data_IF_338727593492
#
_entry.id   IF_338727593492
#
_cell.length_a   1.000
_cell.length_b   1.000
_cell.length_c   1.000
_cell.angle_alpha   90.00
_cell.angle_beta   90.00
_cell.angle_gamma   90.00
#
_symmetry.space_group_name_H-M   'P 1'
#
loop_
_entity.id
_entity.type
_entity.pdbx_description
1 polymer ?
#
# COMPACT_ATOMS: atom_id res chain seq x y z
N UNK A 1 53.21 -71.29 6.55
CA UNK A 1 52.50 -69.61 7.15
C UNK A 1 51.49 -69.41 6.58
N UNK A 2 50.62 -69.33 6.59
CA UNK A 2 49.44 -68.85 6.18
C UNK A 2 48.16 -68.58 7.86
N UNK A 3 48.65 -66.87 7.68
CA UNK A 3 47.31 -66.43 8.58
C UNK A 3 45.66 -66.23 8.25
N UNK A 4 45.20 -66.54 8.47
CA UNK A 4 43.63 -66.96 8.01
C UNK A 4 42.90 -65.79 9.29
N UNK A 5 42.58 -64.42 9.01
CA UNK A 5 41.66 -63.60 9.26
C UNK A 5 40.63 -63.51 9.79
N UNK A 6 39.69 -63.51 10.48
CA UNK A 6 38.39 -64.56 10.80
C UNK A 6 36.90 -62.86 11.16
N UNK A 7 36.33 -62.94 10.35
CA UNK A 7 35.41 -61.93 9.70
C UNK A 7 33.89 -62.03 10.59
N UNK A 8 33.77 -61.12 11.72
CA UNK A 8 32.03 -62.12 12.22
C UNK A 8 30.73 -61.48 11.64
N UNK A 9 30.83 -62.00 10.34
CA UNK A 9 29.04 -62.05 10.35
C UNK A 9 27.55 -61.29 11.43
N UNK A 10 26.78 -60.29 11.11
CA UNK A 10 25.66 -60.79 11.74
C UNK A 10 24.84 -60.68 10.68
N UNK A 11 23.70 -61.36 11.01
CA UNK A 11 22.36 -61.74 9.83
C UNK A 11 21.64 -60.53 10.37
N UNK A 12 21.23 -60.33 9.47
CA UNK A 12 19.89 -59.44 9.14
C UNK A 12 18.01 -60.36 10.09
N UNK A 13 17.14 -59.56 10.05
CA UNK A 13 16.05 -60.06 9.49
C UNK A 13 14.93 -59.48 10.69
N UNK A 14 14.06 -58.55 10.89
CA UNK A 14 12.90 -58.72 9.65
C UNK A 14 11.81 -57.26 9.99
N UNK A 15 11.38 -56.87 8.95
CA UNK A 15 10.52 -56.94 7.71
C UNK A 15 9.87 -55.75 7.24
N UNK A 16 9.85 -55.08 6.48
CA UNK A 16 8.73 -54.40 5.63
C UNK A 16 7.82 -52.83 6.36
N UNK A 17 7.60 -52.04 5.60
CA UNK A 17 6.75 -51.86 4.56
C UNK A 17 6.68 -50.44 4.47
N UNK A 18 6.62 -50.37 3.17
CA UNK A 18 6.30 -48.65 2.19
C UNK A 18 7.31 -48.07 1.65
N UNK A 19 6.83 -47.67 0.25
CA UNK A 19 7.89 -46.54 -0.63
C UNK A 19 7.38 -45.53 -0.21
N UNK A 20 7.46 -44.68 -1.58
CA UNK A 20 8.41 -43.31 -1.59
C UNK A 20 7.66 -42.09 -0.21
N UNK A 21 7.96 -41.64 0.52
CA UNK A 21 7.76 -40.47 1.32
C UNK A 21 7.75 -39.49 0.52
N UNK A 22 7.15 -38.95 -0.87
CA UNK A 22 6.32 -37.99 -1.57
C UNK A 22 6.69 -36.97 -0.37
N UNK A 23 7.89 -36.44 -1.17
CA UNK A 23 7.56 -34.23 -1.17
C UNK A 23 6.11 -34.18 -1.89
N UNK A 24 5.39 -34.05 -0.59
CA UNK A 24 4.43 -33.42 -0.84
C UNK A 24 5.02 -31.82 -1.29
N UNK A 25 5.36 -31.98 -2.68
CA UNK A 25 5.66 -30.65 -3.26
C UNK A 25 3.98 -30.38 -3.68
N UNK A 26 3.07 -29.71 -2.60
CA UNK A 26 1.75 -29.14 -3.27
C UNK A 26 1.87 -28.37 -4.81
N UNK A 27 1.33 -29.21 -5.78
CA UNK A 27 1.21 -28.26 -6.93
C UNK A 27 0.81 -26.69 -6.77
N UNK A 28 0.38 -26.53 -5.47
CA UNK A 28 0.30 -24.81 -5.98
C UNK A 28 1.46 -23.57 -5.02
N UNK A 29 2.52 -24.39 -5.00
CA UNK A 29 3.40 -23.91 -4.95
C UNK A 29 4.80 -23.12 -6.19
N UNK A 30 4.36 -23.78 -7.17
CA UNK A 30 5.25 -23.81 -8.65
C UNK A 30 5.98 -22.63 -8.28
N UNK A 31 6.56 -21.47 -8.88
CA UNK A 31 7.28 -20.71 -8.29
C UNK A 31 7.61 -19.83 -7.40
N UNK A 32 7.66 -20.76 -5.94
CA UNK A 32 8.19 -20.66 -4.54
C UNK A 32 8.76 -21.55 -4.14
N UNK A 33 9.42 -22.32 -4.95
CA UNK A 33 10.43 -23.27 -4.73
C UNK A 33 11.89 -23.41 -4.05
N UNK A 34 12.20 -21.86 -4.02
CA UNK A 34 13.10 -21.75 -3.08
C UNK A 34 13.15 -21.43 -1.67
N UNK A 35 11.79 -21.49 -1.56
CA UNK A 35 10.95 -21.45 0.20
C UNK A 35 10.29 -22.54 0.73
N UNK A 36 10.54 -22.49 1.94
CA UNK A 36 9.75 -23.45 3.16
C UNK A 36 8.27 -23.01 3.24
N UNK A 37 7.85 -23.48 3.85
CA UNK A 37 6.06 -23.26 4.26
C UNK A 37 5.96 -21.90 4.81
N UNK A 38 7.02 -21.78 6.12
CA UNK A 38 7.10 -20.36 6.74
C UNK A 38 7.52 -19.06 5.97
N UNK A 39 8.56 -19.10 5.00
CA UNK A 39 8.90 -18.02 4.00
C UNK A 39 7.77 -18.05 3.06
N UNK A 40 7.37 -18.89 2.59
CA UNK A 40 6.21 -18.96 1.46
C UNK A 40 4.47 -17.88 2.69
N UNK A 41 4.52 -18.23 3.34
CA UNK A 41 3.57 -17.83 4.40
C UNK A 41 3.64 -16.04 5.17
N UNK A 42 4.99 -15.89 4.94
CA UNK A 42 5.47 -14.48 5.32
C UNK A 42 5.40 -13.75 3.84
N UNK A 43 5.99 -13.90 2.48
CA UNK A 43 5.89 -13.64 1.26
C UNK A 43 4.34 -13.72 1.15
N UNK A 44 3.37 -14.33 1.66
CA UNK A 44 1.78 -14.07 1.29
C UNK A 44 1.14 -13.23 1.84
N UNK A 45 1.84 -12.82 3.00
CA UNK A 45 1.49 -12.24 3.98
C UNK A 45 1.85 -10.40 3.64
N UNK A 46 2.98 -10.23 2.90
CA UNK A 46 3.77 -9.61 2.73
C UNK A 46 2.55 -8.93 1.99
N UNK A 47 2.62 -10.02 0.68
CA UNK A 47 1.89 -9.46 -0.47
C UNK A 47 0.14 -8.84 -0.48
N UNK A 48 -0.17 -9.82 0.30
CA UNK A 48 -1.97 -9.38 0.88
C UNK A 48 -1.84 -8.29 1.51
N UNK A 49 -1.25 -7.44 2.31
CA UNK A 49 -0.77 -6.39 3.02
C UNK A 49 -0.38 -5.21 2.19
N UNK A 50 0.93 -5.38 1.22
CA UNK A 50 0.82 -4.51 0.01
C UNK A 50 -0.13 -4.55 -1.26
N UNK A 51 -1.04 -5.39 -1.23
CA UNK A 51 -2.24 -5.24 -2.39
C UNK A 51 -3.31 -4.13 -1.15
N UNK A 52 -3.37 -3.89 -0.25
CA UNK A 52 -4.57 -3.73 0.38
C UNK A 52 -3.73 -1.89 0.69
N UNK A 53 -2.75 -1.66 0.69
CA UNK A 53 -2.18 -0.55 0.76
C UNK A 53 -2.26 0.44 -0.49
N UNK A 54 -1.99 -0.45 -1.94
CA UNK A 54 -2.09 0.32 -3.16
C UNK A 54 -3.53 0.58 -3.09
N UNK A 55 -4.45 -0.38 -2.73
CA UNK A 55 -5.87 -0.56 -2.88
C UNK A 55 -6.14 1.17 -1.93
N UNK A 56 -5.72 1.10 -0.80
CA UNK A 56 -6.12 2.57 -0.13
C UNK A 56 -5.08 3.46 -0.33
N UNK A 57 -4.09 3.73 -1.25
CA UNK A 57 -3.39 5.03 -2.04
C UNK A 57 -4.52 5.21 -3.02
N UNK A 58 -4.89 4.00 -4.32
CA UNK A 58 -5.75 4.68 -5.15
C UNK A 58 -6.75 5.26 -4.84
N UNK A 59 -7.48 4.94 -3.79
CA UNK A 59 -8.51 5.47 -3.25
C UNK A 59 -8.38 6.79 -2.52
N UNK A 60 -7.41 7.06 -1.80
CA UNK A 60 -6.39 8.32 -1.43
C UNK A 60 -6.45 9.50 -2.65
N UNK A 61 -5.88 9.19 -3.60
CA UNK A 61 -5.32 9.64 -4.70
C UNK A 61 -7.21 9.74 -5.68
N UNK A 62 -7.72 9.55 -5.95
CA UNK A 62 -8.71 9.87 -5.86
C UNK A 62 -9.90 10.87 -5.25
N UNK A 63 -9.65 10.27 -3.99
CA UNK A 63 -10.14 11.60 -3.40
C UNK A 63 -9.75 13.00 -3.13
N UNK A 64 -8.26 12.85 -3.46
CA UNK A 64 -7.79 14.28 -3.71
C UNK A 64 -8.12 15.04 -4.67
N UNK A 65 -7.95 14.48 -5.82
CA UNK A 65 -8.54 15.03 -7.41
C UNK A 65 -10.33 15.11 -6.64
N UNK A 66 -11.10 14.18 -6.43
CA UNK A 66 -12.58 14.97 -5.78
C UNK A 66 -12.22 16.49 -5.47
N UNK A 67 -11.60 16.37 -4.41
CA UNK A 67 -11.19 17.68 -3.26
C UNK A 67 -11.01 19.18 -4.42
N UNK A 68 -10.06 18.47 -5.58
CA UNK A 68 -10.06 19.51 -6.31
C UNK A 68 -11.14 19.84 -7.28
N UNK A 69 -11.30 19.19 -7.64
CA UNK A 69 -12.89 19.44 -8.62
C UNK A 69 -13.95 20.04 -7.83
N UNK A 70 -14.08 19.56 -6.50
CA UNK A 70 -15.01 20.26 -5.99
C UNK A 70 -14.97 21.88 -5.52
N UNK A 71 -13.73 21.86 -5.12
CA UNK A 71 -12.50 23.46 -5.20
C UNK A 71 -13.15 24.22 -6.22
N UNK A 72 -12.74 23.81 -7.31
CA UNK A 72 -13.30 24.45 -8.28
C UNK A 72 -14.43 24.85 -9.01
N UNK A 73 -15.81 23.87 -8.81
CA UNK A 73 -16.96 24.25 -8.65
C UNK A 73 -17.57 25.31 -7.49
N UNK A 74 -16.74 25.09 -6.48
CA UNK A 74 -17.63 26.45 -5.72
C UNK A 74 -16.97 27.41 -5.77
N UNK A 75 -15.47 27.62 -6.43
CA UNK A 75 -14.91 28.72 -6.96
C UNK A 75 -15.73 29.74 -8.32
N UNK A 76 -16.00 28.53 -8.62
CA UNK A 76 -17.09 28.95 -9.89
C UNK A 76 -18.55 29.50 -9.49
N UNK A 77 -18.96 28.75 -8.85
CA UNK A 77 -19.97 29.12 -8.41
C UNK A 77 -20.31 30.45 -7.07
N UNK A 78 -19.05 30.70 -6.79
CA UNK A 78 -18.36 32.48 -5.79
C UNK A 78 -18.51 33.36 -6.88
N UNK A 79 -17.92 32.82 -7.93
CA UNK A 79 -18.00 34.21 -9.06
C UNK A 79 -19.12 33.98 -10.22
N UNK A 80 -19.68 33.31 -10.08
CA UNK A 80 -21.66 33.68 -10.45
C UNK A 80 -21.92 34.40 -9.21
N UNK A 81 -22.12 33.88 -8.08
CA UNK A 81 -22.38 34.60 -7.31
C UNK A 81 -22.29 36.28 -7.06
N UNK A 82 -20.95 36.79 -7.21
CA UNK A 82 -20.75 38.12 -6.94
C UNK A 82 -20.85 38.72 -8.44
N UNK A 83 -20.99 37.93 -9.83
CA UNK A 83 -21.53 38.28 -11.05
C UNK A 83 -22.98 39.12 -10.92
N UNK A 84 -23.86 38.39 -10.22
CA UNK A 84 -24.98 38.26 -9.90
C UNK A 84 -25.70 39.08 -8.88
N UNK A 85 -24.89 39.50 -8.04
CA UNK A 85 -25.11 40.55 -7.08
C UNK A 85 -24.35 41.80 -7.51
N UNK A 86 -23.41 42.21 -8.20
CA UNK A 86 -23.11 43.29 -9.21
C UNK A 86 -24.34 43.41 -10.11
N UNK A 87 -24.53 42.55 -10.84
CA UNK A 87 -26.10 43.13 -11.68
C UNK A 87 -27.49 43.66 -10.93
N UNK A 88 -27.91 42.97 -9.84
CA UNK A 88 -28.69 42.88 -8.60
C UNK A 88 -28.48 44.67 -8.27
N UNK A 89 -27.54 45.17 -7.98
CA UNK A 89 -26.71 46.54 -7.72
C UNK A 89 -27.65 47.40 -8.92
N UNK A 90 -27.01 46.82 -10.05
CA UNK A 90 -27.06 47.42 -11.34
C UNK A 90 -28.37 47.88 -11.74
N UNK A 91 -29.27 46.67 -11.21
CA UNK A 91 -30.66 46.79 -12.16
C UNK A 91 -31.86 47.11 -10.66
N UNK A 92 -31.34 47.63 -9.45
CA UNK A 92 -31.81 48.23 -8.38
C UNK A 92 -32.43 46.72 -7.55
N UNK A 93 -32.43 45.98 -7.77
CA UNK A 93 -32.76 44.55 -6.66
C UNK A 93 -34.08 43.93 -7.88
N UNK A 94 -34.18 43.89 -8.71
CA UNK A 94 -34.64 42.92 -9.39
C UNK A 94 -35.41 41.79 -9.13
N UNK A 95 -36.58 41.36 -8.94
CA UNK A 95 -37.15 40.01 -8.23
C UNK A 95 -36.46 39.00 -8.77
N UNK A 96 -35.78 38.57 -9.75
CA UNK A 96 -35.20 37.35 -10.56
C UNK A 96 -34.07 37.37 -10.17
N UNK A 97 -33.25 38.39 -9.70
CA UNK A 97 -31.42 38.64 -9.48
C UNK A 97 -31.78 37.57 -7.83
N UNK A 98 -32.71 38.22 -6.99
CA UNK A 98 -33.02 37.87 -5.91
C UNK A 98 -32.51 36.45 -5.72
N UNK A 99 -34.02 35.90 -6.32
CA UNK A 99 -34.36 34.44 -6.67
C UNK A 99 -32.85 33.17 -7.25
N UNK A 100 -32.32 33.90 -7.73
CA UNK A 100 -30.62 33.23 -8.45
C UNK A 100 -29.92 33.45 -7.87
N UNK A 101 -29.44 34.35 -7.05
CA UNK A 101 -28.74 34.54 -5.70
C UNK A 101 -28.73 33.07 -4.80
N UNK A 102 -30.42 33.28 -4.60
CA UNK A 102 -30.55 32.32 -3.74
C UNK A 102 -30.33 30.90 -3.44
N UNK A 103 -30.47 30.69 -4.82
CA UNK A 103 -30.23 29.46 -5.56
C UNK A 103 -28.48 28.84 -5.69
N UNK A 104 -27.80 30.00 -6.05
CA UNK A 104 -26.19 29.95 -6.42
C UNK A 104 -25.86 29.64 -4.48
N UNK A 105 -26.66 30.26 -3.88
CA UNK A 105 -25.66 30.51 -2.28
C UNK A 105 -26.31 28.62 -1.76
N UNK A 106 -27.58 28.54 -2.47
CA UNK A 106 -27.33 26.84 -1.97
C UNK A 106 -26.60 26.21 -2.41
N UNK A 107 -26.58 26.11 -3.61
CA UNK A 107 -25.54 24.98 -4.51
C UNK A 107 -24.08 25.03 -3.76
N UNK A 108 -23.66 26.47 -3.71
CA UNK A 108 -22.55 26.66 -2.69
C UNK A 108 -22.40 25.71 -1.10
N UNK A 109 -23.20 26.60 -0.87
CA UNK A 109 -23.94 25.39 0.77
C UNK A 109 -23.53 23.89 0.51
N UNK A 110 -24.29 23.27 -0.94
CA UNK A 110 -24.12 21.72 -0.56
C UNK A 110 -22.52 21.30 -1.18
N UNK A 111 -22.26 22.12 -2.16
CA UNK A 111 -21.02 21.56 -2.44
C UNK A 111 -20.10 21.86 -1.24
N UNK A 112 -19.76 22.33 -0.32
CA UNK A 112 -19.41 23.02 0.85
C UNK A 112 -19.13 21.59 1.52
N UNK A 113 -20.56 20.95 1.57
CA UNK A 113 -20.89 20.13 2.95
C UNK A 113 -20.51 18.64 2.19
N UNK A 114 -20.44 18.42 0.44
CA UNK A 114 -19.59 17.17 -0.12
C UNK A 114 -18.48 17.44 0.29
N UNK A 115 -17.62 18.86 -0.36
CA UNK A 115 -16.06 19.04 -0.06
C UNK A 115 -15.68 18.53 1.58
N UNK A 116 -16.61 18.83 2.52
CA UNK A 116 -15.98 18.48 3.96
C UNK A 116 -15.77 17.00 4.29
N UNK A 117 -17.26 16.09 3.60
CA UNK A 117 -17.42 15.14 4.04
C UNK A 117 -15.88 14.24 3.13
N UNK A 118 -15.95 14.71 1.68
CA UNK A 118 -15.03 13.80 1.01
C UNK A 118 -12.88 14.22 1.97
N UNK A 119 -13.02 15.31 2.84
CA UNK A 119 -12.13 15.47 3.24
C UNK A 119 -12.03 14.68 5.01
N UNK A 120 -12.92 14.65 5.24
CA UNK A 120 -13.09 13.96 6.64
C UNK A 120 -13.03 12.55 6.37
N UNK A 121 -13.47 12.10 5.34
CA UNK A 121 -12.75 10.16 4.42
C UNK A 121 -11.71 10.02 4.31
N UNK A 122 -10.94 11.50 3.48
CA UNK A 122 -9.31 11.56 3.33
C UNK A 122 -8.84 10.90 4.28
N UNK A 123 -9.17 11.66 5.76
CA UNK A 123 -7.87 11.85 6.82
C UNK A 123 -8.41 10.60 7.93
N UNK A 124 -9.45 9.67 7.67
CA UNK A 124 -9.61 8.64 7.72
C UNK A 124 -8.64 7.47 7.10
N UNK A 125 -9.01 7.63 5.58
CA UNK A 125 -7.92 6.75 4.81
C UNK A 125 -6.63 7.06 4.75
N UNK A 126 -6.31 7.67 5.58
CA UNK A 126 -4.70 8.28 5.61
C UNK A 126 -4.46 7.65 6.44
N UNK A 127 -4.89 7.78 8.18
CA UNK A 127 -4.92 7.03 9.19
C UNK A 127 -5.02 5.63 8.83
N UNK A 128 -5.75 4.97 8.24
CA UNK A 128 -5.57 3.37 7.64
C UNK A 128 -4.57 2.91 7.23
N UNK A 129 -3.92 4.01 6.30
CA UNK A 129 -2.94 4.12 5.56
C UNK A 129 -1.99 3.52 6.39
N UNK A 130 -1.59 4.65 7.24
CA UNK A 130 -0.93 4.29 8.01
C UNK A 130 -0.66 3.31 9.33
N UNK A 131 -1.68 2.97 9.77
CA UNK A 131 -1.79 1.55 10.34
C UNK A 131 -1.28 0.12 9.56
N UNK A 132 -1.50 0.19 8.05
CA UNK A 132 -1.18 -0.87 7.19
C UNK A 132 0.18 -0.62 6.93
N UNK A 133 0.88 0.70 6.72
CA UNK A 133 2.22 0.68 6.04
C UNK A 133 3.10 0.49 7.42
N UNK A 134 2.47 0.48 8.62
CA UNK A 134 3.36 0.51 9.56
C UNK A 134 3.65 -1.54 9.84
N UNK A 135 2.38 -2.35 9.73
CA UNK A 135 2.41 -3.79 9.41
C UNK A 135 3.02 -4.13 8.59
N UNK A 136 2.95 -3.46 7.54
CA UNK A 136 3.85 -4.04 6.22
C UNK A 136 5.63 -3.97 6.10
N UNK A 137 5.61 -2.63 7.10
CA UNK A 137 7.13 -2.58 7.52
C UNK A 137 7.55 -3.85 8.21
N UNK A 138 6.78 -4.03 8.75
CA UNK A 138 6.98 -5.00 10.41
C UNK A 138 7.56 -6.53 9.20
N UNK A 139 6.46 -6.84 8.56
CA UNK A 139 6.22 -7.87 7.32
C UNK A 139 7.66 -7.44 6.81
N UNK A 140 8.60 -6.61 6.35
CA UNK A 140 8.84 -6.78 5.39
C UNK A 140 10.84 -6.94 5.86
N UNK A 141 10.74 -6.95 7.28
CA UNK A 141 11.82 -6.71 8.23
C UNK A 141 11.44 -8.45 8.57
N UNK A 142 10.16 -8.72 8.60
CA UNK A 142 10.54 -10.46 9.26
C UNK A 142 10.76 -11.20 7.66
N UNK A 143 10.01 -11.20 6.33
CA UNK A 143 10.66 -11.40 4.94
C UNK A 143 12.07 -11.22 5.20
N UNK A 144 12.99 -10.63 5.60
CA UNK A 144 14.41 -10.11 5.01
C UNK A 144 15.22 -11.13 6.26
N UNK A 145 14.56 -10.99 7.04
CA UNK A 145 15.16 -11.92 8.39
C UNK A 145 15.64 -13.37 8.10
N UNK A 146 13.91 -13.57 7.57
CA UNK A 146 14.04 -15.74 6.92
C UNK A 146 14.81 -15.36 5.91
N UNK A 147 15.10 -14.24 4.60
CA UNK A 147 15.92 -14.45 3.73
C UNK A 147 17.43 -14.83 4.02
N UNK A 148 17.84 -13.93 5.28
CA UNK A 148 18.94 -13.87 5.72
C UNK A 148 19.79 -14.79 6.17
N UNK A 149 18.15 -15.59 7.18
CA UNK A 149 18.98 -17.01 7.70
C UNK A 149 19.16 -18.17 6.41
N UNK A 150 18.43 -17.95 5.22
CA UNK A 150 18.38 -18.84 4.48
C UNK A 150 19.66 -18.58 3.28
N UNK A 151 20.83 -17.62 3.77
CA UNK A 151 21.64 -17.09 2.99
C UNK A 151 21.16 -16.63 1.51
N UNK A 152 19.86 -16.14 1.65
CA UNK A 152 19.36 -15.12 0.41
C UNK A 152 19.74 -13.75 1.03
N UNK A 153 20.80 -12.95 0.62
CA UNK A 153 20.70 -11.99 0.87
C UNK A 153 20.44 -10.71 -0.36
N UNK A 154 19.38 -9.61 -0.28
CA UNK A 154 19.40 -8.91 -1.23
C UNK A 154 20.10 -7.54 -0.61
N UNK A 155 19.91 -6.32 -1.51
CA UNK A 155 20.26 -5.05 -1.29
C UNK A 155 19.39 -4.43 0.03
N UNK A 156 20.27 -3.20 0.40
CA UNK A 156 19.88 -2.36 1.53
C UNK A 156 20.00 -1.01 1.06
N UNK A 157 18.78 -0.38 1.28
CA UNK A 157 18.61 1.31 0.93
C UNK A 157 18.45 2.02 2.25
N UNK A 158 19.76 1.95 3.51
CA UNK A 158 19.68 2.59 4.77
C UNK A 158 19.51 1.19 5.61
N UNK A 159 18.31 1.40 6.14
CA UNK A 159 17.66 0.45 6.81
C UNK A 159 16.85 -0.73 6.49
N UNK A 160 16.63 -0.08 5.28
CA UNK A 160 15.57 -0.20 4.56
C UNK A 160 15.58 -1.74 3.59
N UNK A 161 15.33 -2.60 4.04
CA UNK A 161 15.53 -4.38 2.79
C UNK A 161 14.72 -4.25 1.49
N UNK A 162 15.33 -3.91 -0.02
CA UNK A 162 15.08 -3.84 -0.90
C UNK A 162 14.90 -5.44 -1.51
N UNK A 163 13.52 -5.94 -0.87
CA UNK A 163 13.24 -7.37 -1.34
C UNK A 163 12.95 -7.38 -2.59
N UNK A 164 12.82 -6.19 -3.35
CA UNK A 164 12.62 -6.27 -4.95
C UNK A 164 13.94 -6.88 -6.05
N UNK A 165 14.77 -6.79 -4.98
CA UNK A 165 16.27 -7.01 -5.88
C UNK A 165 16.33 -8.52 -5.63
N UNK A 166 15.52 -9.41 -4.88
CA UNK A 166 16.35 -10.69 -4.68
C UNK A 166 14.84 -11.58 -5.62
N UNK A 167 15.31 -11.82 -6.65
CA UNK A 167 14.75 -12.57 -8.22
C UNK A 167 14.02 -13.50 -7.19
N UNK A 168 14.20 -14.75 -6.38
CA UNK A 168 13.43 -15.83 -6.04
C UNK A 168 12.11 -15.15 -4.99
N UNK A 169 12.43 -14.54 -4.55
CA UNK A 169 11.23 -13.45 -3.71
C UNK A 169 10.37 -12.84 -4.62
N UNK A 170 10.59 -12.40 -5.71
CA UNK A 170 9.58 -11.87 -6.74
C UNK A 170 9.17 -12.83 -7.27
N UNK A 171 9.56 -13.76 -7.84
CA UNK A 171 9.07 -15.06 -8.48
C UNK A 171 7.68 -15.56 -7.29
N UNK A 172 7.95 -15.43 -6.14
CA UNK A 172 7.17 -16.13 -5.39
C UNK A 172 5.86 -15.17 -4.54
N UNK A 173 6.54 -13.59 -4.88
CA UNK A 173 5.47 -12.77 -4.34
C UNK A 173 4.10 -12.66 -5.86
N UNK A 174 4.86 -12.11 -7.18
CA UNK A 174 3.64 -12.34 -7.75
C UNK A 174 2.87 -13.35 -8.10
N UNK A 175 2.79 -14.11 -7.27
CA UNK A 175 1.45 -15.37 -7.01
C UNK A 175 0.64 -15.06 -6.45
N UNK A 176 1.14 -14.32 -5.26
CA UNK A 176 0.14 -13.63 -4.18
C UNK A 176 -0.22 -11.97 -4.71
N UNK A 177 0.78 -11.53 -4.98
CA UNK A 177 0.25 -9.96 -5.86
C UNK A 177 -0.19 -9.98 -7.40
N UNK A 178 -1.44 -9.49 -6.92
CA UNK A 178 -2.61 -9.44 -8.42
C UNK A 178 -2.72 -7.83 -8.54
N UNK A 179 -1.97 -6.88 -8.14
CA UNK A 179 -1.69 -5.49 -8.15
C UNK A 179 -0.86 -5.11 -9.68
N UNK A 180 -0.73 -4.27 -10.36
CA UNK A 180 0.06 -3.59 -11.06
C UNK A 180 2.07 -4.03 -10.25
N UNK A 181 2.50 -4.72 -10.65
CA UNK A 181 4.10 -4.48 -10.55
C UNK A 181 4.87 -3.17 -10.67
N UNK A 182 4.28 -2.25 -11.21
CA UNK A 182 4.91 -0.96 -11.60
C UNK A 182 4.69 0.01 -10.50
N UNK A 183 3.45 -0.25 -9.76
CA UNK A 183 3.65 0.22 -7.99
C UNK A 183 4.18 -0.26 -7.15
N UNK A 184 5.59 -1.07 -7.39
CA UNK A 184 6.52 -1.57 -6.18
C UNK A 184 7.33 -0.12 -6.34
N UNK A 185 7.58 0.50 -7.30
CA UNK A 185 8.47 1.20 -7.86
C UNK A 185 8.64 2.61 -7.07
N UNK A 186 6.99 2.84 -6.77
CA UNK A 186 6.66 4.49 -6.43
C UNK A 186 6.90 3.92 -5.05
N UNK A 187 6.45 3.03 -3.97
CA UNK A 187 6.14 2.79 -2.68
C UNK A 187 7.54 3.02 -1.72
N UNK A 188 8.51 2.68 -2.39
CA UNK A 188 9.90 2.67 -1.54
C UNK A 188 10.61 4.02 -1.31
N UNK A 189 10.03 5.03 -2.34
CA UNK A 189 10.57 6.70 -2.40
C UNK A 189 9.34 7.66 -1.57
N UNK A 190 8.56 7.06 -1.08
CA UNK A 190 7.44 8.34 -0.73
C UNK A 190 7.50 8.30 0.57
N UNK A 191 8.42 7.89 1.61
CA UNK A 191 8.91 8.35 3.18
C UNK A 191 9.84 9.88 2.73
N UNK A 192 10.12 10.74 1.94
CA UNK A 192 10.64 11.74 1.54
C UNK A 192 9.96 12.81 1.08
N UNK A 193 9.16 13.49 1.86
CA UNK A 193 8.76 14.93 1.66
C UNK A 193 6.98 14.93 3.00
N UNK A 194 6.95 15.76 3.82
CA UNK A 194 7.76 16.95 3.98
C UNK A 194 7.78 17.18 6.04
N UNK A 195 9.01 17.27 6.60
CA UNK A 195 9.28 17.78 7.56
C UNK A 195 10.29 19.30 7.14
N UNK A 196 9.63 20.30 7.49
CA UNK A 196 10.55 21.83 7.34
C UNK A 196 8.94 22.56 7.87
N UNK A 197 8.59 22.67 9.14
CA UNK A 197 8.04 23.93 10.00
C UNK A 197 9.24 25.04 9.60
N UNK A 198 7.87 25.97 9.46
CA UNK A 198 7.14 26.88 10.16
C UNK A 198 8.21 27.63 11.56
N UNK A 199 9.16 28.47 11.31
CA UNK A 199 9.94 29.70 12.20
C UNK A 199 10.28 31.38 11.09
N UNK A 200 10.06 32.34 11.41
CA UNK A 200 9.12 32.59 12.16
C UNK A 200 9.03 34.36 12.08
N UNK A 201 7.85 34.84 11.95
CA UNK A 201 7.61 36.59 11.42
C UNK A 201 7.48 37.10 12.41
N UNK A 202 8.58 37.45 13.46
CA UNK A 202 8.45 38.07 14.83
C UNK A 202 7.52 39.70 13.96
N UNK A 203 6.50 40.48 14.76
CA UNK A 203 6.03 41.64 14.85
C UNK A 203 7.03 42.35 15.86
N UNK A 204 7.42 43.61 15.20
CA UNK A 204 6.82 45.03 15.52
C UNK A 204 7.91 45.89 15.34
N UNK A 205 7.68 47.45 15.57
CA UNK A 205 6.79 47.89 15.67
C UNK A 205 6.19 49.13 14.60
#
# INVERSE_FOLDING_TARGET
MSSATSTPTASTSATSTGGPTSSVFSSNNAGCDSFDQEGIDLIKAYANIKMVLDNEHKKYSQKESDIEEYTKLINKKMKKLELLEQKAQESNGAVDYTAKISQVKYQIRAYRAILKAIKDELMKLYHEYLEWNKGWRKLRMAVYDYLEKHDSTGEMAGDTPLLKSIPEFMQCFVKFYSGSPDLFQQSEHGAVAQDSGAEQQTLQP
#
